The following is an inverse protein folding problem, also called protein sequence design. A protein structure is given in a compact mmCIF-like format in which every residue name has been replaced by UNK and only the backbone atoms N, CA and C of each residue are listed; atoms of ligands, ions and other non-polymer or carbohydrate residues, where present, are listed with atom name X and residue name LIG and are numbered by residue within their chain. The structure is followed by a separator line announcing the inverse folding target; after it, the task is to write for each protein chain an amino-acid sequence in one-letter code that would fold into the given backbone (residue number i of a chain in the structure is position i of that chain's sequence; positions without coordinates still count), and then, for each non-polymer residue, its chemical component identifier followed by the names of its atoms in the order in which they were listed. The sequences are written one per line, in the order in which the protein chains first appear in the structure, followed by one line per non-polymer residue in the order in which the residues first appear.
data_IF_305604205772
#
_entry.id   IF_305604205772
#
_cell.length_a   1.000
_cell.length_b   1.000
_cell.length_c   1.000
_cell.angle_alpha   90.00
_cell.angle_beta   90.00
_cell.angle_gamma   90.00
#
_symmetry.space_group_name_H-M   'P 1'
#
loop_
_entity.id
_entity.type
_entity.pdbx_description
1 polymer ?
#
# COMPACT_ATOMS: atom_id res chain seq x y z
N UNK A 1 19.80 -2.82 22.59
CA UNK A 1 20.15 -1.35 21.95
C UNK A 1 20.95 -1.72 20.37
N UNK A 2 20.34 -1.17 19.77
CA UNK A 2 20.56 -0.83 18.03
C UNK A 2 20.95 -0.08 17.38
N UNK A 3 22.10 0.29 16.74
CA UNK A 3 22.31 1.70 15.52
C UNK A 3 21.47 1.35 14.79
N UNK A 4 21.04 2.55 13.59
CA UNK A 4 20.61 2.53 13.17
C UNK A 4 20.35 0.98 11.90
N UNK A 5 21.38 1.06 11.34
CA UNK A 5 21.96 -0.02 10.18
C UNK A 5 21.55 -1.38 10.74
N UNK A 6 21.89 -1.72 12.00
CA UNK A 6 21.34 -3.00 12.63
C UNK A 6 19.83 -2.85 12.56
N UNK A 7 19.10 -2.27 13.09
CA UNK A 7 17.88 -1.94 13.53
C UNK A 7 16.91 -2.36 11.81
N UNK A 8 17.56 -1.17 11.15
CA UNK A 8 17.09 -1.84 9.65
C UNK A 8 17.21 -2.96 9.32
N UNK A 9 18.24 -3.73 9.60
CA UNK A 9 18.88 -5.05 8.74
C UNK A 9 17.86 -5.77 9.64
N UNK A 10 17.29 -5.90 10.69
CA UNK A 10 17.11 -6.66 11.58
C UNK A 10 14.82 -6.76 11.30
N UNK A 11 14.90 -5.28 10.80
CA UNK A 11 13.65 -4.97 10.64
C UNK A 11 13.01 -5.16 8.93
N UNK A 12 14.08 -5.79 8.00
CA UNK A 12 14.71 -5.85 6.63
C UNK A 12 13.69 -4.34 6.31
N UNK A 13 14.08 -3.22 6.65
CA UNK A 13 13.92 -1.85 5.46
C UNK A 13 15.36 -1.56 5.54
N UNK A 14 15.41 -0.12 4.71
CA UNK A 14 16.58 0.78 5.00
C UNK A 14 16.87 1.67 5.93
N UNK A 15 17.94 1.89 6.42
CA UNK A 15 18.42 3.24 7.11
C UNK A 15 17.84 4.31 6.86
N UNK A 16 17.17 4.82 5.81
CA UNK A 16 17.01 5.62 4.96
C UNK A 16 14.88 5.63 5.37
N UNK A 17 14.94 4.22 4.86
CA UNK A 17 13.05 4.57 5.67
C UNK A 17 13.36 4.61 7.53
N UNK A 18 14.12 4.26 7.87
CA UNK A 18 13.87 4.64 9.43
C UNK A 18 14.16 6.05 9.63
N UNK A 19 14.99 6.87 8.90
CA UNK A 19 14.92 8.13 9.00
C UNK A 19 13.69 8.79 8.46
N UNK A 20 13.30 8.56 7.32
CA UNK A 20 11.94 8.80 6.92
C UNK A 20 10.42 8.30 8.01
N UNK A 21 10.41 7.37 8.77
CA UNK A 21 9.46 7.49 9.51
C UNK A 21 9.73 8.42 10.85
N UNK A 22 11.37 8.34 11.08
CA UNK A 22 11.11 9.32 12.32
C UNK A 22 10.96 10.96 11.98
N UNK A 23 11.01 11.16 10.41
CA UNK A 23 10.56 12.48 10.26
C UNK A 23 8.89 12.41 10.52
N UNK A 24 8.61 11.71 10.25
CA UNK A 24 7.06 11.24 9.91
C UNK A 24 6.21 11.26 11.36
N UNK A 25 6.93 11.29 12.48
CA UNK A 25 7.04 11.49 13.63
C UNK A 25 6.48 9.98 14.39
N UNK A 26 6.48 8.74 13.22
CA UNK A 26 6.68 7.43 13.51
C UNK A 26 7.19 6.82 14.45
N UNK A 27 8.49 7.08 14.53
CA UNK A 27 9.51 6.45 15.52
C UNK A 27 10.45 7.73 15.90
N UNK A 28 10.65 7.29 17.28
CA UNK A 28 11.59 7.92 17.82
C UNK A 28 12.92 7.03 18.38
N UNK A 29 14.36 7.76 18.71
CA UNK A 29 15.21 7.13 19.39
C UNK A 29 15.63 7.24 20.42
N UNK A 30 15.85 6.33 21.60
CA UNK A 30 15.59 6.40 22.84
C UNK A 30 16.98 7.18 23.46
N UNK A 31 18.07 7.53 22.43
CA UNK A 31 18.94 8.27 22.64
C UNK A 31 20.21 8.42 21.63
N UNK A 32 21.26 8.96 22.17
CA UNK A 32 22.29 9.19 21.17
C UNK A 32 23.94 8.55 22.24
N UNK A 33 24.53 7.86 21.40
CA UNK A 33 26.18 7.66 22.10
C UNK A 33 27.03 8.38 21.86
N UNK A 34 27.98 8.41 22.83
CA UNK A 34 28.76 9.43 22.89
C UNK A 34 29.51 9.91 21.43
N UNK A 35 29.28 9.06 20.72
CA UNK A 35 29.82 9.01 19.15
C UNK A 35 28.68 10.22 18.51
N UNK A 36 27.58 10.35 18.83
CA UNK A 36 26.12 10.48 18.39
C UNK A 36 25.91 10.06 17.69
N UNK A 37 25.97 9.15 17.87
CA UNK A 37 25.10 7.84 16.92
C UNK A 37 23.44 7.61 17.24
N UNK A 38 22.38 7.71 17.20
CA UNK A 38 21.24 7.02 17.01
C UNK A 38 21.23 5.64 17.78
N UNK A 39 20.53 5.67 19.06
CA UNK A 39 20.53 4.44 19.19
C UNK A 39 18.85 3.75 19.71
N UNK A 40 18.40 2.60 19.39
CA UNK A 40 17.50 2.06 19.41
C UNK A 40 17.17 0.77 20.45
N UNK A 41 15.76 0.32 20.63
CA UNK A 41 15.73 -0.75 21.51
C UNK A 41 15.01 -1.75 20.83
N UNK A 42 14.20 -3.04 21.53
CA UNK A 42 13.61 -3.77 21.11
C UNK A 42 11.93 -3.31 20.65
N UNK A 43 11.64 -2.61 21.24
CA UNK A 43 10.46 -1.91 21.05
C UNK A 43 10.62 -0.93 19.82
N UNK A 44 11.54 -0.18 19.40
CA UNK A 44 11.57 -0.01 18.16
C UNK A 44 11.89 -0.71 17.04
N UNK A 45 12.41 -2.22 17.02
CA UNK A 45 12.29 -2.92 16.33
C UNK A 45 11.17 -3.66 15.91
N UNK A 46 9.95 -3.34 17.14
CA UNK A 46 8.89 -4.07 16.91
C UNK A 46 7.67 -3.34 16.30
N UNK A 47 8.15 -1.70 16.58
CA UNK A 47 7.61 -0.51 15.85
C UNK A 47 7.54 -0.83 14.59
N UNK A 48 8.72 -0.93 14.08
CA UNK A 48 9.27 -0.67 12.32
C UNK A 48 8.98 -2.17 11.95
N UNK A 49 8.76 -3.61 12.05
CA UNK A 49 8.13 -4.47 11.74
C UNK A 49 6.62 -4.21 11.67
N UNK A 50 5.75 -3.33 12.84
CA UNK A 50 4.38 -3.49 12.51
C UNK A 50 4.19 -2.05 11.27
N UNK A 51 4.54 -1.36 11.37
CA UNK A 51 4.75 -0.03 10.14
C UNK A 51 4.87 -0.69 8.97
N UNK A 52 6.31 -1.61 8.43
CA UNK A 52 6.21 -2.26 7.42
C UNK A 52 5.16 -3.14 7.46
N UNK A 53 5.05 -4.12 8.09
CA UNK A 53 3.48 -5.26 7.54
C UNK A 53 2.03 -4.29 7.49
N UNK A 54 1.75 -2.78 7.91
CA UNK A 54 0.75 -2.24 7.73
C UNK A 54 0.78 -1.84 6.27
N UNK A 55 2.49 -1.34 5.65
CA UNK A 55 2.55 -0.52 4.47
C UNK A 55 2.27 -1.99 3.69
N UNK A 56 2.89 -3.37 3.41
CA UNK A 56 2.55 -4.09 2.44
C UNK A 56 0.81 -4.34 2.71
N UNK A 57 0.04 -3.96 3.78
CA UNK A 57 -1.15 -4.30 3.68
C UNK A 57 -2.36 -2.98 2.66
N UNK A 58 -1.06 -2.38 2.59
CA UNK A 58 -1.88 -1.04 1.97
C UNK A 58 -2.22 0.33 2.80
N UNK A 59 -2.32 0.34 4.01
CA UNK A 59 -2.79 1.40 4.56
C UNK A 59 -2.23 2.50 4.41
N UNK A 60 -2.54 3.55 4.04
CA UNK A 60 -1.90 5.25 4.43
C UNK A 60 -0.78 5.18 5.54
N UNK A 61 -0.21 6.30 5.37
CA UNK A 61 0.80 6.52 6.50
C UNK A 61 -0.24 7.11 7.59
N UNK A 62 -0.91 7.95 7.37
CA UNK A 62 -2.30 8.52 8.45
C UNK A 62 -3.06 7.32 9.57
N UNK A 63 -3.58 6.10 8.95
CA UNK A 63 -4.26 5.11 9.39
C UNK A 63 -3.24 4.12 10.03
N UNK A 64 -2.22 4.48 9.41
CA UNK A 64 -0.76 3.65 10.11
C UNK A 64 -0.20 4.54 11.74
N UNK A 65 -0.22 5.75 11.67
CA UNK A 65 0.10 6.68 12.88
C UNK A 65 -1.39 6.19 13.64
N UNK A 66 -2.65 6.27 12.95
CA UNK A 66 -3.61 6.25 14.12
C UNK A 66 -3.61 4.48 14.86
N UNK A 67 -3.34 3.92 13.99
CA UNK A 67 -2.74 2.46 14.10
C UNK A 67 -2.07 1.76 15.54
N UNK A 68 -0.74 2.92 15.61
CA UNK A 68 0.35 3.77 16.14
C UNK A 68 -0.01 4.41 17.69
N UNK A 69 -1.26 5.06 17.55
CA UNK A 69 -1.56 5.73 18.55
C UNK A 69 -2.56 4.61 19.48
N UNK A 70 -3.21 3.47 19.25
CA UNK A 70 -4.01 3.01 19.68
C UNK A 70 -3.23 1.83 20.01
N UNK A 71 -2.03 0.91 19.33
CA UNK A 71 -0.64 0.37 20.20
C UNK A 71 0.20 1.40 21.43
N UNK A 72 0.45 2.36 21.28
CA UNK A 72 0.68 2.74 22.29
C UNK A 72 0.26 3.32 23.59
N UNK A 73 -0.92 3.35 23.21
CA UNK A 73 -1.78 3.64 24.73
C UNK A 73 -3.64 3.17 24.77
N UNK A 74 -3.47 1.84 24.59
CA UNK A 74 -4.53 0.87 24.73
C UNK A 74 -5.63 1.11 25.82
N UNK A 75 -5.43 1.98 26.66
CA UNK A 75 -6.54 1.70 27.56
C UNK A 75 -7.31 3.12 27.13
N UNK A 76 -6.82 3.98 26.54
CA UNK A 76 -7.69 5.06 26.02
C UNK A 76 -8.42 4.93 24.53
N UNK A 77 -8.02 3.72 24.31
CA UNK A 77 -8.89 3.31 22.61
C UNK A 77 -9.73 2.02 22.80
N UNK A 78 -10.43 2.11 21.84
CA UNK A 78 -11.28 0.50 21.20
C UNK A 78 -11.01 -0.09 20.16
N UNK A 79 -11.48 -1.29 20.66
CA UNK A 79 -10.93 -2.32 19.26
C UNK A 79 -12.18 -1.50 18.52
N UNK A 80 -13.32 -0.66 18.20
CA UNK A 80 -14.01 -0.07 17.59
C UNK A 80 -12.88 0.59 16.93
N UNK A 81 -12.14 1.59 17.11
CA UNK A 81 -11.57 2.61 16.34
C UNK A 81 -10.41 1.74 15.48
N UNK A 82 -9.72 0.98 15.75
CA UNK A 82 -8.86 0.01 14.99
C UNK A 82 -9.74 -0.85 13.80
N UNK A 83 -10.79 -1.27 13.88
CA UNK A 83 -11.90 -2.20 13.28
C UNK A 83 -12.18 -1.40 12.31
N UNK A 84 -12.05 0.65 12.20
CA UNK A 84 -12.78 1.25 11.18
C UNK A 84 -11.59 1.26 10.63
N UNK A 85 -10.83 1.68 10.87
CA UNK A 85 -9.40 1.58 10.18
C UNK A 85 -9.07 0.85 9.19
N UNK A 86 -9.26 -1.07 9.71
CA UNK A 86 -9.19 -1.92 8.84
C UNK A 86 -10.57 -1.96 7.60
N UNK A 87 -12.02 -1.74 8.06
CA UNK A 87 -12.80 -1.68 7.28
C UNK A 87 -12.88 -0.83 6.38
N UNK A 88 -12.49 0.60 6.66
CA UNK A 88 -12.46 1.28 5.26
C UNK A 88 -11.05 1.44 4.37
N UNK A 89 -10.16 0.53 4.56
CA UNK A 89 -9.10 -0.27 3.67
C UNK A 89 -9.99 -1.30 2.96
N UNK A 90 -10.77 -2.17 3.76
CA UNK A 90 -11.14 -3.22 2.74
C UNK A 90 -11.93 -3.14 1.99
N UNK A 91 -12.92 -1.55 2.44
CA UNK A 91 -13.41 -1.19 0.82
C UNK A 91 -13.03 -0.78 -0.08
N UNK A 92 -12.14 0.12 0.42
CA UNK A 92 -11.25 0.34 -1.11
C UNK A 92 -10.59 -0.72 -1.77
N UNK A 93 -10.28 -1.58 -1.06
CA UNK A 93 -9.76 -2.78 -1.72
C UNK A 93 -10.61 -3.42 -2.17
N UNK A 94 -11.56 -3.64 -1.85
CA UNK A 94 -13.01 -4.46 -2.18
C UNK A 94 -13.42 -3.54 -3.53
N UNK A 95 -13.81 -2.61 -3.61
CA UNK A 95 -13.75 -1.17 -4.98
C UNK A 95 -13.14 -1.42 -5.69
N UNK A 96 -11.62 -1.52 -6.14
CA UNK A 96 -11.05 -1.46 -6.71
C UNK A 96 -10.37 -3.49 -7.39
N UNK A 97 -10.69 -3.94 -6.54
CA UNK A 97 -10.94 -5.52 -6.93
C UNK A 97 -12.19 -5.48 -8.65
N UNK A 98 -12.97 -5.01 -8.06
CA UNK A 98 -14.38 -5.10 -8.47
C UNK A 98 -14.12 -4.43 -9.95
N UNK A 99 -13.89 -2.96 -9.84
CA UNK A 99 -13.05 -2.10 -11.02
C UNK A 99 -12.00 -3.18 -12.20
N UNK A 100 -10.72 -4.02 -11.33
CA UNK A 100 -10.06 -4.27 -12.00
C UNK A 100 -10.46 -5.78 -12.74
N UNK A 101 -11.39 -6.11 -12.03
CA UNK A 101 -12.32 -7.74 -12.70
C UNK A 101 -13.13 -6.93 -13.78
N UNK A 102 -13.81 -5.95 -13.63
CA UNK A 102 -14.47 -5.34 -14.89
C UNK A 102 -13.72 -4.97 -15.73
N UNK A 103 -12.38 -4.56 -15.78
CA UNK A 103 -11.23 -4.21 -17.20
C UNK A 103 -11.00 -5.53 -17.43
N UNK A 104 -10.41 -6.63 -16.17
CA UNK A 104 -10.29 -7.75 -16.63
C UNK A 104 -11.36 -8.31 -18.19
N UNK A 105 -12.46 -8.04 -17.37
CA UNK A 105 -13.70 -9.04 -18.71
C UNK A 105 -13.94 -8.20 -19.42
N UNK A 106 -13.54 -6.89 -19.74
CA UNK A 106 -13.43 -6.92 -20.97
C UNK A 106 -12.23 -6.77 -21.89
N UNK A 107 -11.12 -6.96 -21.37
CA UNK A 107 -9.93 -7.35 -21.74
C UNK A 107 -10.21 -8.83 -22.74
N UNK A 108 -10.66 -9.52 -21.68
CA UNK A 108 -10.79 -10.94 -21.73
C UNK A 108 -11.66 -10.82 -23.33
N UNK A 109 -12.82 -10.13 -23.46
CA UNK A 109 -13.36 -10.64 -24.66
C UNK A 109 -13.35 -9.49 -25.73
N UNK A 110 -12.07 -8.67 -25.60
CA UNK A 110 -11.26 -8.20 -26.81
C UNK A 110 -10.23 -9.33 -27.06
N UNK A 111 -10.25 -10.03 -26.24
CA UNK A 111 -8.78 -11.11 -26.96
C UNK A 111 -9.19 -12.19 -27.22
N UNK A 112 -11.01 -12.72 -26.80
CA UNK A 112 -11.37 -14.21 -27.60
C UNK A 112 -12.40 -13.57 -28.73
N UNK A 113 -12.34 -11.91 -29.29
CA UNK A 113 -12.84 -12.22 -29.97
C UNK A 113 -11.99 -11.81 -31.79
N UNK A 114 -10.37 -11.50 -31.38
CA UNK A 114 -9.84 -11.49 -32.69
C UNK A 114 -9.30 -13.09 -32.70
N UNK A 115 -9.33 -13.43 -34.14
CA UNK A 115 -8.34 -14.62 -34.42
C UNK A 115 -6.65 -14.69 -33.51
N UNK A 116 -6.49 -13.09 -33.78
CA UNK A 116 -4.65 -14.10 -33.06
C UNK A 116 -3.61 -14.18 -34.42
N UNK A 117 -4.27 -14.16 -35.15
CA UNK A 117 -3.50 -15.35 -36.84
C UNK A 117 -2.47 -13.70 -37.26
N UNK A 118 -0.94 -14.38 -37.95
CA UNK A 118 -0.14 -13.68 -38.62
C UNK A 118 -0.73 -12.95 -40.26
N UNK A 119 -2.02 -12.60 -40.10
CA UNK A 119 -2.85 -12.02 -41.14
C UNK A 119 -3.22 -10.21 -41.17
N UNK A 120 -3.44 -9.61 -42.13
CA UNK A 120 -3.45 -8.41 -42.17
C UNK A 120 -4.82 -7.96 -41.28
N UNK A 121 -4.93 -6.75 -40.81
CA UNK A 121 -5.86 -6.07 -39.77
C UNK A 121 -6.84 -5.58 -40.16
N UNK A 122 -6.45 -5.27 -41.58
CA UNK A 122 -7.87 -5.08 -41.97
C UNK A 122 -9.02 -4.76 -41.33
N UNK A 123 -9.67 -6.08 -41.30
CA UNK A 123 -10.84 -6.64 -40.54
C UNK A 123 -10.19 -7.35 -38.63
N UNK A 124 -9.46 -6.52 -37.96
CA UNK A 124 -9.58 -6.70 -36.80
C UNK A 124 -10.38 -6.55 -36.13
N UNK A 125 -11.08 -7.23 -35.33
CA UNK A 125 -11.97 -6.76 -34.16
C UNK A 125 -12.23 -6.29 -33.07
N UNK A 126 -10.90 -6.29 -32.77
CA UNK A 126 -9.82 -5.99 -31.71
C UNK A 126 -10.01 -4.39 -31.96
N UNK A 127 -10.07 -3.52 -32.75
CA UNK A 127 -10.25 -2.43 -33.14
C UNK A 127 -10.99 -1.60 -33.36
N UNK A 128 -11.79 -2.23 -34.29
CA UNK A 128 -13.17 -2.31 -34.38
C UNK A 128 -14.35 -2.04 -33.25
N UNK A 129 -13.92 -2.88 -32.28
CA UNK A 129 -14.56 -3.14 -30.95
C UNK A 129 -13.71 -1.49 -29.58
N UNK A 130 -12.68 -1.37 -29.82
CA UNK A 130 -12.16 -0.55 -29.28
C UNK A 130 -12.54 1.15 -29.83
N UNK A 131 -12.55 0.97 -30.98
CA UNK A 131 -13.46 2.22 -31.99
C UNK A 131 -14.73 2.52 -31.57
N UNK A 132 -15.28 1.33 -31.68
CA UNK A 132 -16.64 1.44 -31.19
C UNK A 132 -17.04 1.49 -29.89
N UNK A 133 -16.07 1.51 -28.82
CA UNK A 133 -15.87 1.70 -27.42
C UNK A 133 -15.64 2.96 -27.06
N UNK A 134 -14.73 3.86 -27.71
CA UNK A 134 -14.36 4.89 -28.08
C UNK A 134 -15.91 6.09 -28.44
N UNK A 135 -16.62 5.84 -29.40
CA UNK A 135 -17.70 6.35 -29.58
C UNK A 135 -18.61 6.38 -28.65
N UNK A 136 -18.92 5.23 -27.84
CA UNK A 136 -19.87 5.64 -27.12
C UNK A 136 -19.15 5.86 -25.69
N UNK A 137 -17.68 6.02 -25.47
CA UNK A 137 -17.55 6.38 -24.24
C UNK A 137 -18.17 8.16 -24.23
N UNK A 138 -19.14 8.88 -23.56
CA UNK A 138 -19.35 9.70 -23.69
C UNK A 138 -18.98 10.39 -22.36
N UNK A 139 -18.32 10.96 -22.01
CA UNK A 139 -17.72 11.73 -20.56
C UNK A 139 -18.74 13.12 -20.24
N UNK A 140 -19.73 12.42 -19.46
CA UNK A 140 -20.61 12.82 -17.89
C UNK A 140 -19.12 13.76 -17.00
N UNK A 141 -19.62 15.04 -17.35
CA UNK A 141 -19.23 16.30 -16.61
C UNK A 141 -19.23 16.21 -15.44
#
# INVERSE_FOLDING_TARGET
MYRIGELAKRADVTPDTVRYYEKQHMMAHNGRTEGGFRLYDDDDLQRLKFIRYAREMGFTLEAIRELLSIRIDPEHHTCQESKAIVQLRLQEVSSRIQELQKMQRSLQRLNDACCGTAHSSVSCSILEAIEQGAKDFHPQR
#
